data_IF_291672469462
#
_entry.id   IF_291672469462
#
_cell.length_a   1.000
_cell.length_b   1.000
_cell.length_c   1.000
_cell.angle_alpha   90.00
_cell.angle_beta   90.00
_cell.angle_gamma   90.00
#
_symmetry.space_group_name_H-M   'P 1'
#
loop_
_entity.id
_entity.type
_entity.pdbx_description
1 polymer ?
#
# COMPACT_ATOMS: atom_id res chain seq x y z
N UNK A 1 15.80 -4.39 -37.50
CA UNK A 1 17.23 -3.92 -36.86
C UNK A 1 17.02 -2.65 -36.08
N UNK A 2 16.45 -2.93 -34.52
CA UNK A 2 16.63 -1.62 -33.94
C UNK A 2 17.70 -2.23 -32.82
N UNK A 3 18.62 -1.35 -32.20
CA UNK A 3 19.40 -0.94 -31.47
C UNK A 3 18.92 0.36 -30.89
N UNK A 4 19.14 0.73 -29.79
CA UNK A 4 18.83 1.58 -28.72
C UNK A 4 18.88 0.75 -27.03
N UNK A 5 20.09 0.98 -26.77
CA UNK A 5 21.11 2.36 -26.41
C UNK A 5 20.30 3.15 -25.24
N UNK A 6 20.48 2.28 -23.86
CA UNK A 6 20.34 3.27 -22.75
C UNK A 6 18.90 2.67 -22.13
N UNK A 7 18.66 1.80 -21.74
CA UNK A 7 17.92 1.54 -20.36
C UNK A 7 18.22 1.57 -19.06
N UNK A 8 17.97 2.34 -18.50
CA UNK A 8 18.27 2.21 -16.66
C UNK A 8 18.51 0.24 -16.65
N UNK A 9 19.46 0.13 -15.77
CA UNK A 9 19.72 -1.67 -15.34
C UNK A 9 18.74 -2.19 -14.78
N UNK A 10 17.36 -1.19 -13.73
CA UNK A 10 16.51 -2.11 -13.95
C UNK A 10 15.31 -2.80 -14.76
N UNK A 11 15.33 -2.75 -16.40
CA UNK A 11 14.98 -3.28 -17.03
C UNK A 11 15.13 -4.56 -17.41
N UNK A 12 16.54 -4.70 -17.22
CA UNK A 12 17.49 -6.19 -17.08
C UNK A 12 17.40 -6.84 -15.45
N UNK A 13 17.17 -6.33 -14.61
CA UNK A 13 16.42 -6.60 -13.41
C UNK A 13 15.51 -7.75 -13.38
N UNK A 14 14.54 -6.88 -14.41
CA UNK A 14 12.90 -7.45 -14.15
C UNK A 14 13.05 -9.13 -14.95
N UNK A 15 13.72 -8.67 -16.05
CA UNK A 15 13.43 -9.71 -17.45
C UNK A 15 14.83 -11.07 -16.46
N UNK A 16 15.86 -10.59 -15.59
CA UNK A 16 16.26 -11.98 -14.77
C UNK A 16 15.12 -12.52 -14.04
N UNK A 17 14.62 -11.42 -13.09
CA UNK A 17 13.71 -12.57 -12.20
C UNK A 17 12.31 -13.35 -12.92
N UNK A 18 11.42 -13.08 -14.35
CA UNK A 18 11.17 -13.76 -14.71
C UNK A 18 11.87 -14.96 -15.42
N UNK A 19 13.15 -14.95 -15.74
CA UNK A 19 13.56 -15.92 -16.09
C UNK A 19 14.10 -17.00 -14.51
N UNK A 20 14.08 -16.79 -13.60
CA UNK A 20 14.47 -17.33 -12.78
C UNK A 20 13.49 -18.30 -12.04
N UNK A 21 12.37 -17.65 -12.33
CA UNK A 21 11.25 -18.57 -11.55
C UNK A 21 9.62 -18.85 -12.59
N UNK A 22 9.21 -19.96 -12.33
CA UNK A 22 7.84 -19.68 -13.26
C UNK A 22 6.70 -19.91 -11.81
N UNK A 23 6.83 -19.56 -10.63
CA UNK A 23 6.13 -19.71 -9.39
C UNK A 23 5.43 -18.15 -9.82
N UNK A 24 4.34 -18.06 -9.69
CA UNK A 24 3.58 -16.40 -10.03
C UNK A 24 3.32 -16.09 -8.76
N UNK A 25 3.98 -16.49 -7.54
CA UNK A 25 4.05 -15.69 -6.00
C UNK A 25 5.08 -15.00 -5.86
N UNK A 26 6.10 -15.66 -6.61
CA UNK A 26 7.43 -15.25 -5.80
C UNK A 26 7.75 -13.82 -7.16
N UNK A 27 7.24 -14.34 -8.45
CA UNK A 27 7.30 -12.83 -9.37
C UNK A 27 6.51 -11.68 -8.91
N UNK A 28 5.39 -11.97 -8.48
CA UNK A 28 4.62 -10.91 -7.83
C UNK A 28 5.72 -10.63 -6.49
N UNK A 29 5.66 -10.96 -5.25
CA UNK A 29 6.27 -10.26 -4.77
C UNK A 29 7.73 -9.65 -5.48
N UNK A 30 8.72 -10.29 -6.00
CA UNK A 30 9.61 -9.38 -6.87
C UNK A 30 9.03 -8.04 -7.20
N UNK A 31 7.99 -8.41 -7.81
CA UNK A 31 7.50 -7.00 -8.97
C UNK A 31 6.76 -6.20 -7.97
N UNK A 32 6.41 -6.34 -6.83
CA UNK A 32 5.95 -5.84 -5.46
C UNK A 32 7.05 -4.57 -4.81
N UNK A 33 8.08 -5.91 -5.10
CA UNK A 33 9.94 -4.93 -4.51
C UNK A 33 10.12 -4.06 -5.53
N UNK A 34 10.38 -4.43 -6.76
CA UNK A 34 10.45 -3.43 -7.96
C UNK A 34 10.26 -2.48 -8.52
N UNK A 35 8.57 -2.53 -8.17
CA UNK A 35 8.02 -1.33 -8.56
C UNK A 35 7.69 -0.64 -7.58
N UNK A 36 7.27 -1.26 -5.85
CA UNK A 36 7.25 -0.83 -4.82
C UNK A 36 5.38 -0.62 -5.07
N UNK A 37 5.04 -0.05 -3.69
CA UNK A 37 3.65 -0.63 -3.55
C UNK A 37 2.22 0.41 -4.80
N UNK A 38 2.92 1.30 -4.98
CA UNK A 38 1.83 1.77 -6.03
C UNK A 38 1.10 2.74 -5.08
N UNK A 39 -0.13 3.43 -5.58
CA UNK A 39 -1.06 4.67 -4.99
C UNK A 39 -2.21 2.81 -4.32
N UNK A 40 -2.05 3.00 -2.79
CA UNK A 40 -2.40 1.55 -2.33
C UNK A 40 -3.53 2.38 -1.59
N UNK A 41 -4.21 3.81 -1.98
CA UNK A 41 -4.92 4.26 -1.16
C UNK A 41 -6.01 5.19 -2.15
N UNK A 42 -6.16 5.21 -3.70
CA UNK A 42 -6.64 6.28 -4.64
C UNK A 42 -6.47 5.85 -5.90
N UNK A 43 -7.54 5.95 -6.55
CA UNK A 43 -7.65 5.45 -8.15
C UNK A 43 -6.72 6.29 -9.23
N UNK A 44 -5.21 6.58 -8.81
CA UNK A 44 -4.18 7.07 -9.71
C UNK A 44 -2.92 6.07 -9.79
N UNK A 45 -3.04 5.55 -11.00
CA UNK A 45 -1.58 4.07 -11.47
C UNK A 45 -0.21 4.69 -11.19
N UNK A 46 -0.23 5.97 -10.69
CA UNK A 46 1.21 6.10 -10.15
C UNK A 46 1.43 7.27 -9.15
N UNK A 47 1.07 6.98 -7.82
CA UNK A 47 1.70 8.28 -6.83
C UNK A 47 1.80 7.56 -5.63
N UNK A 48 3.65 7.81 -4.99
CA UNK A 48 4.03 7.44 -4.24
C UNK A 48 3.18 7.74 -3.02
N UNK A 49 3.11 5.76 -2.35
CA UNK A 49 2.31 6.20 -0.80
C UNK A 49 2.97 7.34 0.19
N UNK A 50 1.98 7.93 0.41
CA UNK A 50 2.51 9.43 1.22
C UNK A 50 3.07 8.69 2.76
N UNK A 51 4.15 7.26 2.48
CA UNK A 51 4.72 7.02 3.77
C UNK A 51 6.04 7.59 3.60
N UNK A 52 6.54 8.74 4.58
CA UNK A 52 7.69 9.08 3.76
C UNK A 52 8.68 8.73 5.01
N UNK A 53 8.43 7.12 5.67
CA UNK A 53 9.62 6.58 6.47
C UNK A 53 9.39 5.22 6.30
N UNK A 54 7.65 4.81 6.51
CA UNK A 54 7.27 3.53 6.50
C UNK A 54 7.40 2.73 5.59
N UNK A 55 7.79 1.59 5.37
CA UNK A 55 8.00 0.76 4.07
C UNK A 55 7.29 -0.63 3.97
N UNK A 56 6.13 -0.45 3.19
CA UNK A 56 4.96 -1.41 3.28
C UNK A 56 5.48 -3.10 3.55
N UNK A 57 6.83 -3.32 2.92
CA UNK A 57 7.66 -4.91 2.48
C UNK A 57 8.00 -5.23 3.99
N UNK A 58 8.83 -4.00 4.77
CA UNK A 58 9.81 -4.40 5.85
C UNK A 58 8.81 -4.15 6.63
N UNK A 59 7.86 -3.52 6.67
CA UNK A 59 6.89 -3.35 8.31
C UNK A 59 5.65 -4.12 8.01
N UNK A 60 5.29 -5.30 7.30
CA UNK A 60 4.18 -6.14 7.23
C UNK A 60 4.14 -6.77 8.26
N UNK A 61 4.89 -6.77 9.28
CA UNK A 61 3.87 -7.70 10.60
C UNK A 61 3.81 -6.59 12.02
N UNK A 62 4.21 -4.91 11.42
CA UNK A 62 3.10 -4.38 11.96
C UNK A 62 1.55 -3.83 11.36
N UNK A 63 2.22 -3.74 10.06
CA UNK A 63 0.94 -3.69 9.71
C UNK A 63 -0.11 -5.11 9.56
N UNK A 64 -0.17 -6.11 9.69
CA UNK A 64 -1.01 -6.87 10.15
C UNK A 64 -1.53 -6.60 11.44
N UNK A 65 -0.57 -6.63 12.47
CA UNK A 65 -1.07 -6.19 13.92
C UNK A 65 -1.82 -5.38 13.92
N UNK A 66 -1.73 -3.88 13.00
CA UNK A 66 -2.76 -2.65 13.46
C UNK A 66 -3.90 -3.12 13.06
N UNK A 67 -3.93 -3.79 11.53
CA UNK A 67 -5.19 -4.22 10.61
C UNK A 67 -6.07 -5.04 11.43
N UNK A 68 -5.36 -5.85 12.66
CA UNK A 68 -6.21 -6.86 13.59
C UNK A 68 -6.96 -6.12 14.42
N UNK A 69 -6.48 -4.94 14.93
CA UNK A 69 -6.67 -3.94 15.97
C UNK A 69 -7.72 -3.21 15.67
N UNK A 70 -7.58 -2.65 14.21
CA UNK A 70 -8.19 -1.71 13.73
C UNK A 70 -10.29 -2.45 13.63
N UNK A 71 -10.10 -4.09 12.52
CA UNK A 71 -10.92 -4.87 12.80
C UNK A 71 -11.59 -5.20 14.20
N UNK A 72 -11.20 -5.34 15.08
CA UNK A 72 -11.68 -5.17 16.40
C UNK A 72 -12.48 -4.54 16.95
N UNK A 73 -11.83 -3.12 16.84
CA UNK A 73 -12.48 -1.60 17.04
C UNK A 73 -14.00 -1.46 16.16
N UNK A 74 -13.86 -1.81 14.59
CA UNK A 74 -14.97 -1.54 14.00
C UNK A 74 -16.30 -3.04 14.43
N UNK A 75 -15.44 -3.87 14.89
CA UNK A 75 -16.44 -5.22 15.10
C UNK A 75 -17.55 -4.55 16.75
N UNK A 76 -16.45 -4.05 16.95
CA UNK A 76 -17.11 -3.60 18.31
C UNK A 76 -17.72 -2.07 18.35
N UNK A 77 -17.58 -1.17 17.68
CA UNK A 77 -17.65 0.16 17.44
C UNK A 77 -18.01 0.70 15.89
N UNK A 78 -18.77 -0.05 15.50
CA UNK A 78 -18.61 0.17 13.75
C UNK A 78 -18.84 1.53 13.59
N UNK A 79 -19.11 2.69 14.47
CA UNK A 79 -19.49 3.90 14.23
C UNK A 79 -18.15 4.81 14.96
N UNK A 80 -17.06 4.02 15.61
CA UNK A 80 -15.93 4.51 16.53
C UNK A 80 -16.55 5.66 17.33
N UNK A 81 -17.89 5.67 18.27
CA UNK A 81 -18.40 6.60 18.85
C UNK A 81 -17.52 6.57 20.34
N UNK A 82 -16.85 5.38 20.95
CA UNK A 82 -16.48 5.48 21.76
C UNK A 82 -15.57 6.35 22.69
N UNK A 83 -15.68 6.65 23.75
CA UNK A 83 -14.90 7.52 24.33
C UNK A 83 -13.39 7.21 24.56
N UNK A 84 -12.19 7.60 23.59
CA UNK A 84 -10.93 7.48 23.07
C UNK A 84 -10.23 7.21 21.79
N UNK A 85 -11.66 7.20 20.99
CA UNK A 85 -11.15 6.86 19.70
C UNK A 85 -11.89 7.98 18.87
N UNK A 86 -12.00 9.12 19.29
CA UNK A 86 -12.37 10.28 18.75
C UNK A 86 -11.17 11.20 17.76
N UNK A 87 -9.80 10.99 18.60
CA UNK A 87 -9.03 11.67 18.39
C UNK A 87 -8.41 10.83 16.97
N UNK A 88 -8.40 9.22 16.98
CA UNK A 88 -7.91 8.37 16.04
C UNK A 88 -8.89 8.76 14.64
N UNK A 89 -10.35 8.80 14.97
CA UNK A 89 -11.51 8.84 14.08
C UNK A 89 -11.24 10.23 13.44
N UNK A 90 -10.67 11.27 13.96
CA UNK A 90 -10.70 12.43 13.44
C UNK A 90 -9.18 12.59 12.81
N UNK A 91 -8.10 12.16 12.74
CA UNK A 91 -7.11 11.97 12.03
C UNK A 91 -7.23 10.79 11.26
N UNK A 92 -7.60 10.03 11.16
CA UNK A 92 -7.84 9.22 9.94
C UNK A 92 -9.00 9.78 9.03
N UNK A 93 -10.02 10.45 9.33
CA UNK A 93 -11.14 11.38 8.18
C UNK A 93 -10.29 12.50 7.98
N UNK A 94 -9.68 13.25 8.81
CA UNK A 94 -8.77 13.99 7.87
C UNK A 94 -7.33 13.80 6.89
N UNK A 95 -6.49 12.53 7.24
CA UNK A 95 -5.80 12.02 6.35
C UNK A 95 -6.36 11.48 5.33
N UNK A 96 -7.35 10.73 5.23
CA UNK A 96 -7.97 9.89 4.31
C UNK A 96 -9.33 9.88 3.65
N UNK A 97 -9.89 10.61 4.09
CA UNK A 97 -11.48 11.24 4.00
C UNK A 97 -11.70 11.36 2.27
N UNK A 98 -10.94 12.41 1.92
CA UNK A 98 -11.14 12.61 0.75
C UNK A 98 -10.42 11.45 -0.43
N UNK A 99 -10.12 10.73 0.25
CA UNK A 99 -9.38 9.63 -0.80
C UNK A 99 -9.94 8.00 -1.22
N UNK A 100 -10.51 8.28 0.26
CA UNK A 100 -11.46 7.01 0.49
C UNK A 100 -12.84 7.39 0.12
N UNK A 101 -13.21 8.56 0.04
CA UNK A 101 -14.73 9.19 -0.44
C UNK A 101 -15.52 8.51 0.83
N UNK A 102 -14.77 8.81 2.46
CA UNK A 102 -15.13 8.93 3.68
C UNK A 102 -16.71 10.13 3.74
N UNK A 103 -16.14 11.18 3.11
CA UNK A 103 -16.66 11.93 2.99
C UNK A 103 -18.64 12.46 2.23
N UNK A 104 -19.15 11.39 2.54
CA UNK A 104 -20.45 11.33 2.16
C UNK A 104 -21.06 10.79 2.97
N UNK A 105 -21.75 10.96 4.14
CA UNK A 105 -22.62 10.51 4.62
C UNK A 105 -22.68 11.42 6.27
N UNK A 106 -23.45 12.74 5.63
CA UNK A 106 -23.83 13.45 7.06
C UNK A 106 -25.30 13.81 6.47
#
# INVERSE_FOLDING_TARGET
MFVDGDKPPQDDERLKVFEQTLDGFELAEADFRLRGPGDVLGQRQSGDARLRIADLHRDVEILQVAREMAQDWIDQDPEMESEGLEDLKSQVLRRYGNHLDLSDGA
#
